data_IF_336984152085
#
_entry.id   IF_336984152085
#
_cell.length_a   1.000
_cell.length_b   1.000
_cell.length_c   1.000
_cell.angle_alpha   90.00
_cell.angle_beta   90.00
_cell.angle_gamma   90.00
#
_symmetry.space_group_name_H-M   'P 1'
#
loop_
_entity.id
_entity.type
_entity.pdbx_description
1 polymer ?
#
# COMPACT_ATOMS: atom_id res chain seq x y z
N UNK A 1 64.44 -42.62 -19.86
CA UNK A 1 64.23 -41.25 -18.93
C UNK A 1 62.84 -41.06 -19.27
N UNK A 2 61.74 -41.77 -18.26
CA UNK A 2 60.35 -41.64 -17.92
C UNK A 2 60.28 -40.41 -16.87
N UNK A 3 59.87 -39.18 -17.06
CA UNK A 3 59.67 -37.93 -16.21
C UNK A 3 58.06 -38.28 -15.57
N UNK A 4 57.63 -38.66 -14.05
CA UNK A 4 56.96 -38.70 -13.94
C UNK A 4 56.21 -37.12 -13.34
N UNK A 5 55.74 -37.10 -14.00
CA UNK A 5 54.47 -35.66 -13.02
C UNK A 5 54.13 -36.05 -11.88
N UNK A 6 54.29 -35.15 -10.62
CA UNK A 6 54.19 -35.39 -9.51
C UNK A 6 52.61 -33.93 -9.56
N UNK A 7 51.36 -34.30 -9.96
CA UNK A 7 50.43 -33.11 -9.71
C UNK A 7 50.19 -33.25 -8.21
N UNK A 8 50.57 -32.03 -7.42
CA UNK A 8 50.70 -31.21 -6.66
C UNK A 8 49.15 -31.33 -6.08
N UNK A 9 48.02 -31.50 -5.68
CA UNK A 9 46.97 -31.25 -5.49
C UNK A 9 46.77 -30.67 -4.10
N UNK A 10 46.33 -29.14 -4.49
CA UNK A 10 46.42 -28.11 -3.27
C UNK A 10 44.75 -28.51 -3.08
N UNK A 11 44.32 -28.79 -1.84
CA UNK A 11 43.04 -28.77 -1.54
C UNK A 11 43.32 -27.44 -0.45
N UNK A 12 42.56 -26.33 -1.10
CA UNK A 12 41.84 -25.22 -0.71
C UNK A 12 40.60 -25.75 0.34
N UNK A 13 41.10 -25.47 1.81
CA UNK A 13 40.13 -25.88 2.70
C UNK A 13 39.64 -23.86 2.87
N UNK A 14 38.30 -24.13 2.40
CA UNK A 14 37.53 -23.07 2.41
C UNK A 14 36.79 -23.28 4.21
N UNK A 15 37.77 -22.62 5.10
CA UNK A 15 37.17 -21.94 6.43
C UNK A 15 35.79 -21.75 6.34
N UNK A 16 34.71 -22.09 6.20
CA UNK A 16 33.50 -21.99 6.55
C UNK A 16 33.25 -21.52 8.20
N UNK A 17 33.94 -20.52 8.73
CA UNK A 17 33.12 -19.71 9.53
C UNK A 17 32.01 -19.72 9.92
N UNK A 18 31.86 -20.74 10.40
CA UNK A 18 29.74 -20.53 11.12
C UNK A 18 30.04 -18.81 12.20
N UNK A 19 29.12 -18.43 11.13
CA UNK A 19 28.86 -16.93 11.69
C UNK A 19 28.24 -17.09 13.15
N UNK A 20 28.97 -16.82 14.59
CA UNK A 20 27.84 -16.78 15.73
C UNK A 20 26.75 -16.53 15.84
N UNK A 21 25.68 -16.75 16.17
CA UNK A 21 24.43 -16.02 16.09
C UNK A 21 24.28 -15.53 17.54
N UNK A 22 23.37 -14.22 17.49
CA UNK A 22 22.71 -13.76 18.59
C UNK A 22 23.86 -13.37 19.53
N UNK A 23 24.64 -13.05 19.27
CA UNK A 23 26.02 -12.05 19.47
C UNK A 23 25.62 -10.68 20.28
N UNK A 24 26.39 -9.92 20.98
CA UNK A 24 26.41 -8.91 21.76
C UNK A 24 27.73 -8.10 21.65
N UNK A 25 27.69 -6.98 21.32
CA UNK A 25 28.95 -6.44 21.36
C UNK A 25 29.21 -5.86 23.24
N UNK A 26 30.25 -5.69 23.34
CA UNK A 26 31.43 -5.11 24.22
C UNK A 26 30.41 -4.25 25.55
N UNK A 27 29.27 -3.13 24.46
CA UNK A 27 28.34 -2.69 25.12
C UNK A 27 27.08 -3.22 25.39
N UNK A 28 26.67 -4.54 25.41
CA UNK A 28 25.85 -5.33 25.32
C UNK A 28 24.96 -4.95 24.33
N UNK A 29 25.19 -4.35 23.27
CA UNK A 29 23.74 -4.01 22.17
C UNK A 29 24.20 -5.23 20.74
N UNK A 30 23.03 -5.76 20.47
CA UNK A 30 22.97 -6.72 19.55
C UNK A 30 23.95 -6.53 18.47
N UNK A 31 24.67 -7.04 17.98
CA UNK A 31 25.67 -7.70 16.77
C UNK A 31 25.74 -8.77 16.01
N UNK A 32 25.69 -8.79 14.53
CA UNK A 32 26.38 -9.75 14.16
C UNK A 32 24.31 -10.34 13.62
N UNK A 33 24.67 -11.26 13.32
CA UNK A 33 23.50 -12.24 12.99
C UNK A 33 22.76 -12.44 13.68
N UNK A 34 20.98 -12.51 13.74
CA UNK A 34 20.12 -12.67 14.99
C UNK A 34 19.04 -13.37 14.02
N UNK A 35 18.68 -14.31 15.25
CA UNK A 35 17.55 -15.15 14.98
C UNK A 35 16.65 -15.44 16.11
N UNK A 36 15.64 -15.38 16.28
CA UNK A 36 14.34 -15.72 17.72
C UNK A 36 13.18 -16.41 16.74
N UNK A 37 13.06 -16.97 17.77
CA UNK A 37 12.45 -18.82 16.94
C UNK A 37 11.04 -18.27 18.02
N UNK A 38 10.09 -18.39 17.99
CA UNK A 38 8.94 -18.97 18.47
C UNK A 38 8.68 -19.47 19.90
N UNK A 39 8.28 -19.15 20.99
CA UNK A 39 8.51 -19.72 21.95
C UNK A 39 8.02 -21.46 22.17
N UNK A 40 9.07 -22.20 22.53
CA UNK A 40 8.87 -23.51 23.18
C UNK A 40 8.70 -24.72 21.77
N UNK A 41 9.35 -23.87 20.88
CA UNK A 41 9.54 -24.16 19.44
C UNK A 41 10.89 -23.62 18.83
N UNK A 42 11.00 -24.95 17.62
CA UNK A 42 12.13 -24.48 16.45
C UNK A 42 12.04 -23.70 15.11
N UNK A 43 11.13 -23.06 15.34
CA UNK A 43 10.12 -22.53 14.06
C UNK A 43 10.96 -21.53 14.53
N UNK A 44 11.27 -20.35 13.43
CA UNK A 44 11.75 -18.75 13.38
C UNK A 44 10.43 -17.77 13.36
N UNK A 45 10.78 -17.14 14.22
CA UNK A 45 9.62 -15.81 14.44
C UNK A 45 10.22 -14.60 13.46
N UNK A 46 11.69 -14.54 13.86
CA UNK A 46 12.66 -13.68 12.65
C UNK A 46 13.81 -13.72 12.30
N UNK A 47 14.57 -13.05 11.74
CA UNK A 47 15.86 -13.54 11.04
C UNK A 47 16.32 -11.72 10.67
N UNK A 48 17.80 -11.44 10.93
CA UNK A 48 18.36 -10.32 10.21
C UNK A 48 19.79 -10.26 11.43
N UNK A 49 20.31 -9.02 11.07
CA UNK A 49 21.58 -8.25 10.76
C UNK A 49 21.41 -7.00 12.25
N UNK A 50 22.39 -7.19 12.78
CA UNK A 50 22.26 -5.76 13.80
C UNK A 50 23.85 -5.12 13.78
N UNK A 51 23.52 -3.96 13.85
CA UNK A 51 24.82 -3.76 14.32
C UNK A 51 25.00 -2.04 15.05
N UNK A 52 25.68 -2.71 16.16
CA UNK A 52 25.70 -2.26 17.69
C UNK A 52 23.97 -1.42 17.96
N UNK A 53 22.92 -2.64 17.55
CA UNK A 53 21.78 -2.27 18.56
C UNK A 53 20.68 -2.22 17.31
N UNK A 54 21.46 -1.74 16.22
CA UNK A 54 20.78 -0.95 15.09
C UNK A 54 20.29 -2.06 13.86
N UNK A 55 19.01 -2.52 13.60
CA UNK A 55 18.71 -3.15 12.27
C UNK A 55 19.28 -2.57 10.81
N UNK A 56 20.03 -3.23 10.39
CA UNK A 56 20.81 -3.28 8.84
C UNK A 56 21.05 -4.45 7.83
N UNK A 57 20.65 -4.00 6.61
CA UNK A 57 20.45 -5.49 5.49
C UNK A 57 18.80 -5.51 5.78
N UNK A 58 18.58 -7.08 5.02
CA UNK A 58 17.20 -7.64 5.23
C UNK A 58 17.28 -8.10 6.34
N UNK A 59 16.18 -8.10 6.66
CA UNK A 59 15.15 -8.69 7.69
C UNK A 59 14.05 -9.56 7.17
N UNK A 60 14.39 -10.80 8.27
CA UNK A 60 12.86 -11.40 7.25
C UNK A 60 12.16 -11.98 8.62
N UNK A 61 10.56 -11.96 8.47
CA UNK A 61 9.53 -12.08 9.45
C UNK A 61 8.60 -13.06 9.35
N UNK A 62 8.23 -14.01 9.95
CA UNK A 62 7.84 -15.25 9.79
C UNK A 62 6.28 -15.04 10.67
N UNK A 63 5.32 -15.63 10.46
CA UNK A 63 4.33 -16.33 11.02
C UNK A 63 4.20 -17.63 11.25
N UNK A 64 3.84 -18.02 12.74
CA UNK A 64 3.06 -19.73 12.41
C UNK A 64 2.12 -19.78 12.05
N UNK A 65 2.28 -20.96 10.58
CA UNK A 65 0.93 -21.43 9.92
C UNK A 65 1.31 -22.93 10.39
N UNK A 66 0.06 -23.33 10.87
CA UNK A 66 -0.14 -25.09 10.74
C UNK A 66 1.07 -25.48 11.77
N UNK A 67 1.54 -24.70 12.71
CA UNK A 67 3.37 -25.28 12.98
C UNK A 67 4.51 -25.03 12.40
N UNK A 68 4.02 -24.62 11.30
CA UNK A 68 5.34 -24.30 10.52
C UNK A 68 5.48 -22.53 10.48
N UNK A 69 6.82 -22.02 10.02
CA UNK A 69 7.29 -20.48 9.94
C UNK A 69 6.95 -20.60 8.66
N UNK A 70 5.88 -19.56 8.17
CA UNK A 70 6.06 -19.18 6.92
C UNK A 70 6.48 -17.89 6.87
N UNK A 71 7.08 -17.33 5.66
CA UNK A 71 7.75 -16.40 5.72
C UNK A 71 6.50 -14.78 5.29
N UNK A 72 6.41 -13.94 5.90
CA UNK A 72 5.05 -13.14 5.76
C UNK A 72 5.39 -11.63 5.30
N UNK A 73 6.77 -11.14 5.91
CA UNK A 73 7.15 -9.61 5.11
C UNK A 73 9.10 -9.72 5.45
N UNK A 74 8.94 -8.79 4.69
CA UNK A 74 10.95 -8.62 4.88
C UNK A 74 10.75 -7.44 4.70
N UNK A 75 12.28 -6.33 5.19
CA UNK A 75 12.44 -4.74 5.77
C UNK A 75 13.94 -5.12 5.35
N UNK A 76 14.15 -4.52 4.00
CA UNK A 76 15.26 -3.84 3.90
C UNK A 76 15.50 -2.44 4.41
N UNK A 77 16.71 -2.15 5.73
CA UNK A 77 16.75 -1.09 6.33
C UNK A 77 17.88 -0.38 5.68
N UNK A 78 18.02 0.74 5.52
CA UNK A 78 18.60 1.73 5.08
C UNK A 78 19.32 2.49 6.38
N UNK A 79 20.79 3.18 6.16
CA UNK A 79 21.80 4.04 6.90
C UNK A 79 20.97 4.79 7.69
N UNK A 80 19.98 5.37 7.03
CA UNK A 80 19.37 6.60 8.05
C UNK A 80 17.94 5.91 9.02
N UNK A 81 17.77 4.26 9.11
CA UNK A 81 17.31 3.80 9.97
C UNK A 81 15.94 3.39 9.55
N UNK A 82 15.42 3.89 8.16
CA UNK A 82 14.25 3.85 7.21
C UNK A 82 14.69 2.30 7.28
N UNK A 83 13.01 1.69 6.10
CA UNK A 83 12.99 0.39 5.85
C UNK A 83 12.51 0.34 4.59
N UNK A 84 12.51 -0.32 3.43
CA UNK A 84 12.00 -1.09 2.23
C UNK A 84 10.92 -1.97 2.82
N UNK A 85 9.81 -2.37 2.95
CA UNK A 85 9.44 -3.24 3.55
C UNK A 85 8.28 -3.96 2.23
N UNK A 86 8.31 -4.82 2.26
CA UNK A 86 7.37 -5.91 1.31
C UNK A 86 6.38 -6.87 2.53
N UNK A 87 5.42 -6.48 2.31
CA UNK A 87 4.19 -7.80 2.88
C UNK A 87 4.01 -9.22 2.24
N UNK A 88 3.96 -10.27 2.69
CA UNK A 88 3.62 -11.43 1.65
C UNK A 88 2.64 -12.19 2.05
N UNK A 89 1.80 -12.69 1.25
CA UNK A 89 0.51 -13.97 1.21
C UNK A 89 1.52 -15.05 1.82
N UNK A 90 1.14 -16.33 2.43
CA UNK A 90 1.44 -17.52 2.93
C UNK A 90 2.43 -18.38 2.03
N UNK A 91 1.77 -17.85 0.50
CA UNK A 91 2.85 -18.12 -0.86
C UNK A 91 3.68 -18.20 -1.33
N UNK A 92 4.63 -16.22 -0.50
CA UNK A 92 5.19 -15.59 -0.88
C UNK A 92 4.89 -14.69 -2.19
N UNK A 93 3.70 -14.63 -2.40
CA UNK A 93 2.93 -13.61 -3.35
C UNK A 93 2.76 -11.72 -2.49
N UNK A 94 3.52 -11.08 -3.07
CA UNK A 94 2.95 -9.82 -2.29
C UNK A 94 1.90 -9.16 -2.61
N UNK A 95 1.41 -8.41 -1.25
CA UNK A 95 0.43 -7.63 -0.79
C UNK A 95 0.47 -6.82 -1.05
N UNK A 96 1.39 -5.79 -0.65
CA UNK A 96 1.90 -4.61 -0.16
C UNK A 96 3.52 -4.37 -0.40
N UNK A 97 4.11 -3.10 -0.44
CA UNK A 97 5.18 -2.76 -0.47
C UNK A 97 5.51 -1.51 -0.85
N UNK A 98 6.28 -0.82 0.31
CA UNK A 98 6.62 0.46 0.29
C UNK A 98 8.13 0.94 1.23
N UNK A 99 7.40 2.40 1.94
CA UNK A 99 9.27 2.91 2.58
C UNK A 99 8.36 2.78 4.46
N UNK A 100 9.50 2.14 4.84
CA UNK A 100 8.94 2.87 6.32
C UNK A 100 9.45 3.29 7.20
N UNK A 101 9.12 4.03 8.09
CA UNK A 101 10.08 5.27 9.32
C UNK A 101 9.30 5.01 10.30
N UNK A 102 10.33 4.24 11.00
CA UNK A 102 9.59 3.28 12.45
C UNK A 102 8.66 2.35 11.91
N UNK A 103 7.26 2.78 12.59
CA UNK A 103 5.98 2.46 11.81
C UNK A 103 5.14 2.84 11.19
N UNK A 104 5.57 4.10 10.74
CA UNK A 104 4.57 5.03 9.88
C UNK A 104 5.50 4.43 8.13
N UNK A 105 4.07 4.63 7.26
CA UNK A 105 4.34 4.73 5.85
C UNK A 105 4.56 5.89 5.28
N UNK A 106 5.58 5.80 4.36
CA UNK A 106 6.43 7.23 3.99
C UNK A 106 6.30 6.50 2.56
N UNK A 107 6.24 8.30 1.57
CA UNK A 107 6.39 8.20 0.07
C UNK A 107 5.34 7.22 -0.57
N UNK A 108 5.75 6.25 -1.60
CA UNK A 108 5.10 5.49 -2.17
C UNK A 108 4.99 4.52 -1.68
N UNK A 109 3.72 3.71 -1.61
CA UNK A 109 3.20 2.61 -1.32
C UNK A 109 1.64 2.04 -2.71
N UNK A 110 2.58 0.23 -2.61
CA UNK A 110 1.58 -0.17 -3.95
C UNK A 110 0.91 -1.43 -2.79
N UNK A 111 -0.23 -1.41 -3.29
CA UNK A 111 -0.80 -2.61 -2.42
C UNK A 111 -1.31 -3.43 -3.97
N UNK A 112 -1.09 -4.51 -4.07
CA UNK A 112 -1.62 -6.05 -4.97
C UNK A 112 -2.71 -6.24 -5.43
N UNK A 113 -3.48 -6.79 -6.45
CA UNK A 113 -4.49 -7.68 -6.35
C UNK A 113 -4.28 -8.82 -5.51
N UNK A 114 -5.05 -9.52 -5.67
CA UNK A 114 -5.30 -11.10 -5.13
C UNK A 114 -4.51 -12.44 -5.69
N UNK A 115 -3.24 -12.38 -5.18
CA UNK A 115 -2.68 -13.55 -5.69
C UNK A 115 -1.94 -13.18 -7.35
N UNK A 116 -2.26 -11.82 -7.28
CA UNK A 116 -1.61 -11.26 -8.71
C UNK A 116 -0.25 -10.27 -8.26
N UNK A 117 0.35 -10.28 -9.58
CA UNK A 117 1.69 -8.71 -9.08
C UNK A 117 1.44 -7.32 -9.90
N UNK A 118 -0.16 -7.53 -10.67
CA UNK A 118 -0.50 -5.86 -10.91
C UNK A 118 -0.76 -5.19 -9.84
N UNK A 119 -0.69 -3.84 -9.74
CA UNK A 119 -1.32 -3.28 -8.61
C UNK A 119 -2.21 -2.83 -8.81
N UNK A 120 -3.06 -2.83 -7.77
CA UNK A 120 -4.60 -2.59 -7.38
C UNK A 120 -4.49 -1.06 -6.46
N UNK A 121 -3.86 -0.48 -5.79
CA UNK A 121 -3.47 0.47 -5.33
C UNK A 121 -2.46 1.06 -5.33
N UNK A 122 -2.33 2.30 -5.61
CA UNK A 122 -1.09 3.06 -5.63
C UNK A 122 -1.57 5.04 -4.57
N UNK A 123 -0.73 4.51 -3.21
CA UNK A 123 -0.71 6.18 -2.58
C UNK A 123 0.35 6.24 -2.41
N UNK A 124 0.08 7.66 -1.71
CA UNK A 124 1.48 8.20 -1.17
C UNK A 124 1.60 8.44 0.49
N UNK A 125 2.15 8.27 1.01
CA UNK A 125 2.51 8.96 2.48
C UNK A 125 3.32 10.62 2.71
N UNK A 126 3.07 11.45 3.78
CA UNK A 126 3.64 12.24 3.87
C UNK A 126 4.76 11.58 5.41
N UNK A 127 5.31 12.19 6.00
CA UNK A 127 6.47 12.06 6.72
C UNK A 127 5.73 11.75 8.33
N UNK A 128 4.62 12.09 8.10
CA UNK A 128 3.43 11.94 10.13
C UNK A 128 2.66 10.51 9.34
N UNK A 129 3.04 9.77 8.39
CA UNK A 129 2.26 8.68 8.10
C UNK A 129 0.81 8.73 7.20
N UNK A 130 0.34 10.11 7.20
CA UNK A 130 -0.86 10.38 6.35
C UNK A 130 -0.69 10.43 4.76
N UNK A 131 -1.94 9.91 4.27
CA UNK A 131 -2.41 10.07 2.71
C UNK A 131 -1.67 11.59 2.74
N UNK A 132 -1.25 11.92 1.07
CA UNK A 132 -0.93 12.93 0.90
C UNK A 132 -0.86 12.81 -1.23
N UNK A 133 -1.25 13.92 -1.41
CA UNK A 133 -0.77 13.54 -3.30
C UNK A 133 -2.39 12.88 -3.54
N UNK A 134 -1.97 11.97 -4.93
CA UNK A 134 -2.78 11.60 -5.53
C UNK A 134 -2.87 10.17 -5.08
N UNK A 135 -4.17 9.49 -4.95
CA UNK A 135 -4.13 7.84 -4.47
C UNK A 135 -5.18 7.71 -6.31
N UNK A 136 -4.29 6.06 -6.36
CA UNK A 136 -4.83 5.89 -7.33
C UNK A 136 -5.32 3.93 -7.42
N UNK A 137 -6.36 4.18 -7.75
CA UNK A 137 -7.59 2.58 -7.56
C UNK A 137 -7.06 1.71 -9.00
N UNK A 138 -7.02 0.45 -9.40
CA UNK A 138 -6.33 0.11 -10.67
C UNK A 138 -7.83 -1.03 -10.96
N UNK A 139 -8.38 -1.42 -11.83
CA UNK A 139 -9.01 -2.99 -12.39
C UNK A 139 -7.99 -3.55 -12.37
N UNK A 140 -8.28 -4.74 -12.33
CA UNK A 140 -7.36 -6.04 -12.79
C UNK A 140 -6.44 -6.19 -14.12
N UNK A 141 -6.83 -5.51 -14.66
CA UNK A 141 -6.48 -5.20 -16.50
C UNK A 141 -5.38 -4.17 -16.42
N UNK A 142 -5.53 -3.23 -15.16
CA UNK A 142 -4.57 -1.87 -15.38
C UNK A 142 -5.44 -0.51 -15.37
N UNK A 143 -6.71 -0.46 -15.79
CA UNK A 143 -7.34 0.32 -16.23
C UNK A 143 -7.80 1.10 -14.81
N UNK A 144 -7.64 2.15 -14.59
CA UNK A 144 -7.57 3.17 -13.40
C UNK A 144 -8.82 3.33 -12.95
N UNK A 145 -9.52 2.53 -11.70
CA UNK A 145 -11.58 2.60 -11.03
C UNK A 145 -11.39 4.36 -10.47
N UNK A 146 -10.62 4.33 -9.89
CA UNK A 146 -10.85 5.41 -8.81
C UNK A 146 -9.09 6.56 -9.11
N UNK A 147 -9.62 7.30 -8.67
CA UNK A 147 -8.66 8.94 -8.86
C UNK A 147 -9.32 9.72 -8.04
N UNK A 148 -8.12 10.00 -6.71
CA UNK A 148 -8.50 10.76 -6.05
C UNK A 148 -7.26 11.72 -5.24
N UNK A 149 -7.24 12.80 -4.80
CA UNK A 149 -6.32 13.34 -4.55
C UNK A 149 -6.64 13.88 -2.57
N UNK A 150 -5.56 13.38 -1.70
CA UNK A 150 -5.49 13.60 -0.52
C UNK A 150 -4.47 14.97 0.14
N UNK A 151 -5.14 15.65 1.23
CA UNK A 151 -3.76 16.61 1.81
C UNK A 151 -4.26 16.06 3.36
N UNK A 152 -3.26 15.95 3.80
CA UNK A 152 -2.64 15.58 5.41
C UNK A 152 -3.96 14.52 6.06
N UNK A 153 -3.91 13.46 4.83
CA UNK A 153 -4.87 12.15 5.35
C UNK A 153 -6.53 12.30 5.03
N UNK A 154 -6.76 13.61 4.39
CA UNK A 154 -8.46 14.01 4.00
C UNK A 154 -8.40 13.91 2.54
N UNK A 155 -9.54 13.30 1.87
CA UNK A 155 -9.91 14.21 0.66
C UNK A 155 -10.22 15.07 0.35
N UNK A 156 -9.52 15.45 -0.84
CA UNK A 156 -9.49 17.14 -1.11
C UNK A 156 -9.79 17.24 -2.39
N UNK A 157 -10.40 18.19 -3.01
CA UNK A 157 -10.50 18.59 -4.53
C UNK A 157 -11.29 17.38 -5.38
N UNK A 158 -11.00 17.30 -6.65
CA UNK A 158 -11.69 16.16 -8.05
C UNK A 158 -11.65 14.56 -7.20
N UNK A 159 -12.49 13.71 -7.34
CA UNK A 159 -12.62 12.77 -7.44
C UNK A 159 -13.11 12.07 -8.95
N UNK A 160 -12.39 11.11 -9.51
CA UNK A 160 -12.65 10.21 -10.24
C UNK A 160 -13.12 8.87 -10.36
N UNK A 161 -14.29 8.50 -10.79
CA UNK A 161 -14.69 6.80 -10.37
C UNK A 161 -15.10 6.97 -11.76
N UNK A 162 -14.20 5.16 -12.42
CA UNK A 162 -14.30 5.29 -14.15
C UNK A 162 -15.00 3.98 -13.86
N UNK A 163 -15.29 3.10 -15.27
CA UNK A 163 -16.12 2.25 -15.78
C UNK A 163 -14.83 1.13 -16.11
N UNK A 164 -14.95 0.20 -16.04
CA UNK A 164 -13.93 -1.26 -16.69
C UNK A 164 -13.45 -0.76 -17.71
N UNK A 165 -14.02 0.18 -19.02
CA UNK A 165 -13.99 0.46 -20.23
C UNK A 165 -12.89 1.87 -20.14
N UNK A 166 -12.50 2.51 -18.93
CA UNK A 166 -12.12 3.69 -18.72
C UNK A 166 -12.68 5.26 -19.19
N UNK A 167 -14.13 5.01 -19.04
CA UNK A 167 -15.10 6.19 -18.78
C UNK A 167 -15.29 6.41 -17.79
N UNK A 168 -15.43 7.85 -17.55
CA UNK A 168 -15.58 8.86 -16.56
C UNK A 168 -17.23 8.33 -16.31
N UNK A 169 -17.80 7.65 -15.06
CA UNK A 169 -18.95 7.43 -14.41
C UNK A 169 -19.37 8.19 -13.26
N UNK A 170 -17.88 9.00 -12.77
CA UNK A 170 -18.19 9.96 -11.38
C UNK A 170 -17.58 11.02 -11.55
N UNK A 171 -18.03 12.35 -11.04
CA UNK A 171 -16.82 13.56 -10.90
C UNK A 171 -17.70 14.46 -9.53
N UNK A 172 -16.59 14.38 -8.63
CA UNK A 172 -16.96 14.55 -7.33
C UNK A 172 -16.04 15.72 -6.77
N UNK A 173 -16.39 16.80 -6.06
CA UNK A 173 -15.86 17.26 -5.28
C UNK A 173 -15.78 17.21 -4.22
N UNK A 174 -14.69 16.89 -2.94
CA UNK A 174 -14.37 16.58 -2.14
C UNK A 174 -13.66 17.96 -1.07
N UNK A 175 -13.73 18.66 0.20
CA UNK A 175 -13.43 19.37 0.95
C UNK A 175 -13.18 18.47 2.49
N UNK A 176 -11.98 18.18 2.68
CA UNK A 176 -12.11 18.10 4.56
C UNK A 176 -12.43 16.39 4.19
N UNK A 177 -12.84 15.16 2.95
CA UNK A 177 -13.58 14.10 3.33
C UNK A 177 -15.36 14.51 3.42
N UNK A 178 -15.61 15.22 3.18
CA UNK A 178 -16.60 15.95 2.95
C UNK A 178 -16.88 15.96 0.94
N UNK A 179 -18.11 15.73 0.57
CA UNK A 179 -18.92 16.20 -0.68
C UNK A 179 -18.45 17.46 -0.44
N UNK A 180 -18.30 18.16 -1.21
CA UNK A 180 -18.28 19.62 -1.50
C UNK A 180 -18.37 20.67 -2.75
N UNK A 181 -19.06 20.73 -2.91
CA UNK A 181 -19.17 21.64 -4.55
C UNK A 181 -19.82 20.58 -5.86
N UNK A 182 -19.57 21.07 -7.04
CA UNK A 182 -19.99 20.27 -7.86
C UNK A 182 -19.67 18.54 -8.22
N UNK A 183 -21.01 18.04 -8.30
CA UNK A 183 -20.91 16.76 -8.45
C UNK A 183 -21.58 16.40 -10.31
N UNK A 184 -21.07 14.97 -11.13
CA UNK A 184 -21.61 14.80 -12.22
C UNK A 184 -21.68 13.34 -12.28
N UNK A 185 -22.51 12.82 -12.91
CA UNK A 185 -22.74 11.47 -12.63
C UNK A 185 -22.96 11.01 -14.18
N UNK A 186 -22.46 9.97 -15.16
CA UNK A 186 -22.43 9.90 -16.35
C UNK A 186 -22.83 8.28 -16.31
N UNK A 187 -22.98 7.88 -17.57
CA UNK A 187 -23.23 6.32 -17.78
C UNK A 187 -22.14 5.81 -18.49
N UNK A 188 -21.99 4.65 -18.64
CA UNK A 188 -21.34 3.80 -19.50
C UNK A 188 -20.96 4.22 -20.34
N UNK A 189 -21.20 5.00 -21.37
CA UNK A 189 -21.52 6.10 -22.36
C UNK A 189 -20.36 7.23 -22.42
N UNK A 190 -20.56 7.88 -20.95
CA UNK A 190 -19.85 9.13 -20.77
C UNK A 190 -21.08 10.19 -20.73
N UNK A 191 -22.03 9.67 -21.28
CA UNK A 191 -23.52 10.85 -21.19
C UNK A 191 -23.79 10.83 -19.65
N UNK A 192 -24.36 12.20 -19.40
CA UNK A 192 -24.27 13.23 -18.25
C UNK A 192 -25.87 12.09 -18.16
N UNK A 193 -26.04 12.12 -17.15
CA UNK A 193 -27.38 11.55 -16.38
C UNK A 193 -27.92 12.25 -14.89
N UNK A 194 -26.79 13.15 -14.21
CA UNK A 194 -27.12 13.91 -13.33
C UNK A 194 -26.01 14.86 -12.61
N UNK A 195 -26.41 16.10 -12.77
CA UNK A 195 -25.29 17.21 -11.89
C UNK A 195 -26.04 17.99 -10.82
N UNK A 196 -25.41 18.52 -10.24
CA UNK A 196 -25.67 19.56 -9.15
C UNK A 196 -24.41 19.73 -7.95
N UNK A 197 -24.66 20.52 -7.15
CA UNK A 197 -23.98 20.40 -6.11
C UNK A 197 -24.00 19.98 -4.63
N UNK A 198 -23.13 19.93 -3.44
CA UNK A 198 -23.05 19.15 -2.78
C UNK A 198 -22.39 20.08 -1.31
N UNK A 199 -22.91 20.72 -0.63
CA UNK A 199 -22.97 21.22 0.82
C UNK A 199 -22.35 20.35 1.87
N UNK A 200 -21.30 20.28 2.24
CA UNK A 200 -21.03 19.49 3.83
C UNK A 200 -21.74 18.43 3.44
N UNK A 201 -21.34 16.73 2.48
CA UNK A 201 -22.05 16.32 2.47
C UNK A 201 -23.67 15.48 1.84
N UNK A 202 -23.95 16.99 1.92
CA UNK A 202 -25.89 17.10 1.10
C UNK A 202 -26.19 17.89 0.31
N UNK A 203 -26.91 17.18 -0.75
CA UNK A 203 -27.38 17.63 -1.89
C UNK A 203 -27.84 19.04 -1.45
N UNK A 204 -27.85 20.41 -2.39
CA UNK A 204 -27.92 21.64 -2.09
C UNK A 204 -28.16 21.94 -3.33
N UNK A 205 -29.24 22.95 -3.69
CA UNK A 205 -30.18 23.82 -4.27
C UNK A 205 -30.45 23.01 -5.95
N UNK A 206 -30.40 23.35 -6.83
CA UNK A 206 -31.04 22.47 -8.05
C UNK A 206 -30.34 21.47 -8.55
N UNK A 207 -30.98 20.33 -8.33
CA UNK A 207 -30.35 19.17 -8.84
C UNK A 207 -30.73 18.65 -10.82
N UNK A 208 -30.03 18.50 -11.61
CA UNK A 208 -30.56 18.02 -12.92
C UNK A 208 -30.15 16.49 -13.18
N UNK A 209 -31.45 16.16 -14.19
CA UNK A 209 -31.42 14.60 -14.43
C UNK A 209 -31.61 14.68 -16.13
N UNK A 210 -30.78 13.69 -16.82
CA UNK A 210 -30.79 13.34 -18.15
C UNK A 210 -31.09 12.35 -18.67
N UNK A 211 -31.42 11.97 -20.07
CA UNK A 211 -31.82 11.36 -20.57
C UNK A 211 -31.57 11.36 -21.86
N UNK A 212 -30.52 10.39 -22.54
CA UNK A 212 -30.17 10.72 -23.85
C UNK A 212 -29.12 12.56 -24.17
N UNK A 213 -28.77 12.79 -23.45
CA UNK A 213 -28.50 14.22 -23.22
C UNK A 213 -29.65 14.73 -23.43
N UNK A 214 -30.68 14.71 -23.04
CA UNK A 214 -31.69 16.17 -22.74
C UNK A 214 -31.57 16.05 -21.45
N UNK A 215 -32.37 17.38 -21.20
CA UNK A 215 -33.08 17.49 -19.28
C UNK A 215 -34.39 16.77 -19.25
N UNK A 216 -34.40 15.99 -18.12
CA UNK A 216 -35.95 15.59 -18.28
C UNK A 216 -36.16 16.01 -16.75
N UNK A 217 -35.49 16.45 -16.10
CA UNK A 217 -36.26 16.76 -14.84
C UNK A 217 -34.64 17.49 -13.68
N UNK A 218 -35.23 18.61 -13.28
CA UNK A 218 -34.82 19.68 -12.26
C UNK A 218 -35.71 19.15 -10.90
N UNK A 219 -34.70 18.99 -9.50
CA UNK A 219 -35.38 18.89 -8.23
C UNK A 219 -34.32 20.45 -7.08
N UNK A 220 -35.69 21.29 -6.91
CA UNK A 220 -34.76 21.94 -5.71
C UNK A 220 -34.99 21.18 -4.46
N UNK A 221 -33.29 20.81 -4.07
CA UNK A 221 -33.84 19.50 -2.91
C UNK A 221 -33.66 20.69 -1.46
N UNK A 222 -33.51 21.95 -1.55
CA UNK A 222 -33.81 22.66 -0.28
C UNK A 222 -35.07 22.97 -0.30
N UNK A 223 -36.13 22.82 -1.37
CA UNK A 223 -38.23 23.44 -1.08
C UNK A 223 -38.00 22.01 -0.69
N UNK A 224 -38.05 20.92 -1.19
CA UNK A 224 -38.17 19.44 -0.89
C UNK A 224 -38.64 19.08 0.56
N UNK A 225 -37.29 19.87 1.69
CA UNK A 225 -37.14 19.29 3.05
C UNK A 225 -37.84 20.48 3.80
N UNK A 226 -38.17 21.59 2.94
CA UNK A 226 -39.17 22.62 3.75
C UNK A 226 -40.50 22.21 3.60
N UNK A 227 -41.25 21.04 2.61
CA UNK A 227 -42.53 20.62 2.88
C UNK A 227 -42.79 18.97 4.05
N UNK A 228 -41.31 18.52 3.73
CA UNK A 228 -41.72 17.50 4.59
C UNK A 228 -41.59 17.56 6.44
N UNK A 229 -40.96 19.48 6.54
CA UNK A 229 -40.91 19.79 8.40
C UNK A 229 -42.10 20.35 8.49
N UNK A 230 -43.38 20.49 7.81
CA UNK A 230 -44.43 21.37 7.92
C UNK A 230 -45.47 20.29 7.35
N UNK A 231 -45.29 19.07 8.06
CA UNK A 231 -46.43 17.89 8.55
C UNK A 231 -45.67 17.07 9.53
#
# INVERSE_FOLDING_TARGET
MKLKFLSLFLIVTSLVNAQDINQFDESGKRHGLWKKYFEETKQLRYEGQFNHGKEVGEFKFYKLVKKKSVLTATKLFDVDGSAYVKFLTSTGKIISEGKQVGKLYVGEWKYYHNKSDKVMTLEYYNNKGRLEGERLVYYKDGIVAERANYVDGKKQGVYYGYSVKGVVLRELNYENDELNGVAKHFNGKGELLAEGNYFKGKKKGIWKYYENGELVKEDNVDAIKKKSTKL
#
